data_IF_732368306711
#
_entry.id   IF_732368306711
#
_cell.length_a   1.000
_cell.length_b   1.000
_cell.length_c   1.000
_cell.angle_alpha   90.00
_cell.angle_beta   90.00
_cell.angle_gamma   90.00
#
_symmetry.space_group_name_H-M   'P 1'
#
loop_
_entity.id
_entity.type
_entity.pdbx_description
1 polymer ?
#
# COMPACT_ATOMS: atom_id res chain seq x y z
N UNK A 1 8.39 19.37 -20.57
CA UNK A 1 9.69 19.57 -20.80
C UNK A 1 10.10 18.54 -21.55
N UNK A 2 10.81 17.57 -20.76
CA UNK A 2 11.94 16.48 -20.99
C UNK A 2 11.05 15.39 -22.08
N UNK A 3 10.48 15.39 -21.75
CA UNK A 3 9.41 14.42 -22.73
C UNK A 3 9.12 14.99 -24.20
N UNK A 4 9.00 16.25 -24.05
CA UNK A 4 8.52 16.69 -25.73
C UNK A 4 9.94 16.80 -26.26
N UNK A 5 10.64 17.13 -25.41
CA UNK A 5 12.38 17.21 -25.99
C UNK A 5 12.69 15.51 -26.89
N UNK A 6 12.41 14.79 -26.01
CA UNK A 6 12.59 13.38 -26.31
C UNK A 6 11.58 13.28 -27.63
N UNK A 7 10.30 13.37 -27.47
CA UNK A 7 9.49 13.23 -28.80
C UNK A 7 10.08 13.57 -30.16
N UNK A 8 10.68 15.01 -29.98
CA UNK A 8 11.92 15.53 -31.20
C UNK A 8 12.29 15.30 -31.49
N UNK A 9 13.72 14.45 -30.63
CA UNK A 9 14.77 13.84 -30.73
C UNK A 9 14.27 12.65 -31.33
N UNK A 10 12.94 11.83 -31.24
CA UNK A 10 12.30 10.85 -32.08
C UNK A 10 12.14 11.05 -33.23
N UNK A 11 11.80 12.39 -33.37
CA UNK A 11 10.94 12.62 -34.71
C UNK A 11 12.17 12.61 -35.74
N UNK A 12 12.90 13.76 -35.13
CA UNK A 12 14.06 13.66 -35.96
C UNK A 12 15.36 12.67 -36.44
N UNK A 13 15.22 11.84 -35.27
CA UNK A 13 15.50 10.21 -36.14
C UNK A 13 14.89 9.76 -36.79
N UNK A 14 13.33 9.52 -36.98
CA UNK A 14 12.78 8.73 -37.90
C UNK A 14 12.41 9.48 -39.03
N UNK A 15 13.04 10.74 -39.49
CA UNK A 15 13.16 11.97 -40.43
C UNK A 15 13.93 12.00 -41.68
N UNK A 16 15.20 11.39 -41.19
CA UNK A 16 16.43 10.99 -41.58
C UNK A 16 16.35 10.36 -43.08
N UNK A 17 16.58 10.43 -43.81
CA UNK A 17 16.51 9.54 -45.85
C UNK A 17 17.53 8.95 -45.77
N UNK A 18 18.18 7.98 -46.16
CA UNK A 18 19.46 6.91 -46.06
C UNK A 18 20.51 7.74 -47.31
N UNK A 19 20.94 8.58 -46.78
CA UNK A 19 22.56 9.52 -47.45
C UNK A 19 23.64 9.51 -46.27
N UNK A 20 24.15 8.38 -47.01
CA UNK A 20 25.87 7.86 -46.99
C UNK A 20 26.08 8.68 -45.34
N UNK A 21 25.77 7.32 -44.69
CA UNK A 21 26.93 6.94 -43.30
C UNK A 21 26.67 5.89 -42.70
N UNK A 22 27.54 4.85 -42.60
CA UNK A 22 27.88 3.60 -41.99
C UNK A 22 27.34 3.40 -40.82
N UNK A 23 26.65 3.85 -40.26
CA UNK A 23 25.77 3.54 -38.99
C UNK A 23 24.28 3.24 -38.94
N UNK A 24 24.06 2.06 -39.15
CA UNK A 24 22.91 1.44 -38.90
C UNK A 24 22.52 0.87 -37.43
N UNK A 25 21.88 2.07 -36.71
CA UNK A 25 21.72 1.94 -35.19
C UNK A 25 20.41 1.10 -35.21
N UNK A 26 20.97 -0.45 -34.77
CA UNK A 26 20.02 -1.39 -34.04
C UNK A 26 18.89 -0.85 -33.09
N UNK A 27 19.32 0.22 -32.23
CA UNK A 27 17.93 0.71 -31.05
C UNK A 27 18.26 2.32 -31.62
N UNK A 28 16.97 2.07 -31.35
CA UNK A 28 16.41 4.01 -32.33
C UNK A 28 15.84 4.60 -30.73
N UNK A 29 15.95 6.06 -30.90
CA UNK A 29 16.16 6.78 -29.54
C UNK A 29 14.33 6.22 -29.06
N UNK A 30 14.31 6.01 -27.56
CA UNK A 30 13.36 5.68 -26.92
C UNK A 30 13.10 6.70 -25.84
N UNK A 31 11.75 7.02 -25.61
CA UNK A 31 11.20 7.16 -23.97
C UNK A 31 10.63 6.25 -23.45
N UNK A 32 10.77 5.75 -22.67
CA UNK A 32 10.69 4.74 -21.43
C UNK A 32 9.37 4.99 -20.80
N UNK A 33 8.82 6.42 -20.39
CA UNK A 33 7.61 7.00 -19.19
C UNK A 33 8.74 7.67 -18.33
N UNK A 34 9.63 7.67 -18.24
CA UNK A 34 10.59 8.38 -17.22
C UNK A 34 11.84 8.88 -17.59
N UNK A 35 12.67 8.46 -18.97
CA UNK A 35 14.04 9.06 -19.57
C UNK A 35 13.83 8.50 -20.84
N UNK A 36 14.76 9.41 -21.47
CA UNK A 36 15.00 9.50 -22.93
C UNK A 36 16.46 8.66 -23.35
N UNK A 37 16.23 7.51 -23.95
CA UNK A 37 17.28 6.63 -24.52
C UNK A 37 17.45 7.36 -25.44
N UNK A 38 19.28 7.27 -25.44
CA UNK A 38 19.86 7.51 -26.97
C UNK A 38 19.75 6.41 -27.62
N UNK A 39 20.07 6.88 -29.73
CA UNK A 39 20.36 5.76 -30.14
C UNK A 39 21.40 5.04 -29.98
N UNK A 40 21.84 3.64 -30.57
CA UNK A 40 23.05 3.12 -30.17
C UNK A 40 22.77 1.81 -31.08
N UNK A 41 24.12 1.10 -30.87
CA UNK A 41 24.11 0.11 -32.04
C UNK A 41 24.21 -1.12 -31.00
N UNK A 42 24.09 -2.45 -31.32
CA UNK A 42 23.79 -3.90 -31.01
C UNK A 42 24.70 -4.06 -30.30
N UNK A 43 25.07 -4.34 -28.69
CA UNK A 43 26.34 -4.53 -28.07
C UNK A 43 27.02 -3.23 -27.06
N UNK A 44 25.94 -2.18 -27.53
CA UNK A 44 26.41 -0.79 -26.67
C UNK A 44 25.74 -0.78 -25.61
N UNK A 45 26.20 -0.65 -24.27
CA UNK A 45 25.76 -0.12 -23.52
C UNK A 45 25.78 1.24 -22.77
N UNK A 46 24.29 2.08 -23.10
CA UNK A 46 23.67 3.17 -22.48
C UNK A 46 23.91 3.45 -20.80
N UNK A 47 24.01 4.78 -20.49
CA UNK A 47 23.79 4.99 -19.20
C UNK A 47 23.25 6.39 -19.22
N UNK A 48 22.63 6.44 -18.84
CA UNK A 48 21.51 8.01 -18.67
C UNK A 48 21.58 8.25 -17.14
N UNK A 49 21.56 9.87 -16.58
CA UNK A 49 21.51 10.14 -15.30
C UNK A 49 20.12 10.31 -14.52
N UNK A 50 19.67 9.66 -13.29
CA UNK A 50 18.03 10.04 -12.92
C UNK A 50 17.72 11.10 -12.93
N UNK A 51 16.70 11.09 -13.32
CA UNK A 51 15.83 12.64 -13.70
C UNK A 51 15.50 13.74 -12.69
N UNK A 52 15.69 14.96 -12.78
CA UNK A 52 16.18 15.69 -11.41
C UNK A 52 14.83 15.77 -10.43
N UNK A 53 13.82 15.54 -10.18
CA UNK A 53 13.04 14.90 -9.47
C UNK A 53 13.16 13.74 -8.12
N UNK A 54 14.12 13.17 -9.00
CA UNK A 54 15.05 12.12 -8.14
C UNK A 54 15.90 11.83 -7.82
N UNK A 55 16.57 12.55 -8.62
CA UNK A 55 17.98 12.90 -8.10
C UNK A 55 18.17 13.64 -6.82
N UNK A 56 19.02 12.83 -6.18
CA UNK A 56 19.60 13.12 -4.70
C UNK A 56 21.03 13.85 -5.29
N UNK A 57 20.68 15.04 -4.75
CA UNK A 57 22.50 16.07 -4.32
C UNK A 57 23.38 14.83 -4.18
N UNK A 58 23.61 13.75 -4.64
CA UNK A 58 24.73 13.44 -3.95
C UNK A 58 25.79 13.00 -5.81
N UNK A 59 27.31 13.75 -5.22
CA UNK A 59 28.47 13.60 -5.77
C UNK A 59 28.86 12.23 -5.82
N UNK A 60 29.37 11.06 -6.92
CA UNK A 60 29.34 11.67 -8.29
C UNK A 60 27.29 11.25 -8.42
N UNK A 61 26.29 11.66 -9.82
CA UNK A 61 25.12 11.37 -10.16
C UNK A 61 25.13 9.69 -10.36
N UNK A 62 24.08 9.77 -10.08
CA UNK A 62 23.40 7.85 -10.12
C UNK A 62 23.38 7.64 -11.23
N UNK A 63 23.80 6.98 -12.29
CA UNK A 63 23.16 6.27 -13.85
C UNK A 63 22.95 5.15 -14.14
N UNK A 64 21.44 5.25 -14.90
CA UNK A 64 21.09 3.86 -15.06
C UNK A 64 21.33 3.23 -16.55
N UNK A 65 21.58 1.89 -16.36
CA UNK A 65 22.23 1.62 -17.65
C UNK A 65 20.89 0.75 -18.40
N UNK A 66 21.50 0.67 -19.88
CA UNK A 66 20.73 -0.59 -20.36
C UNK A 66 21.37 -0.95 -21.79
N UNK A 67 21.49 -2.21 -22.29
CA UNK A 67 21.74 -2.57 -23.18
C UNK A 67 21.18 -3.02 -24.05
N UNK A 68 21.93 -1.96 -25.63
CA UNK A 68 21.10 -2.06 -27.25
C UNK A 68 21.82 -3.96 -27.47
N UNK A 69 20.27 -4.51 -27.90
CA UNK A 69 20.83 -5.91 -28.40
C UNK A 69 20.14 -5.89 -30.02
N UNK A 70 20.36 -6.84 -30.44
CA UNK A 70 19.82 -6.86 -32.06
C UNK A 70 18.51 -6.81 -32.01
N UNK A 71 17.54 -7.26 -31.27
CA UNK A 71 15.99 -7.32 -31.39
C UNK A 71 15.62 -6.05 -30.43
N UNK A 72 16.32 -4.83 -30.07
CA UNK A 72 15.66 -3.53 -29.65
C UNK A 72 16.62 -3.87 -28.18
N UNK A 73 16.12 -2.82 -27.51
CA UNK A 73 17.04 -2.46 -26.34
C UNK A 73 15.97 -3.36 -24.96
N UNK A 74 17.29 -3.89 -24.02
CA UNK A 74 17.19 -4.81 -23.08
C UNK A 74 16.44 -4.30 -22.33
N UNK A 75 16.09 -4.76 -20.95
CA UNK A 75 15.36 -3.98 -19.99
C UNK A 75 16.38 -3.61 -18.88
N UNK A 76 15.93 -2.92 -18.11
CA UNK A 76 16.65 -1.89 -17.19
C UNK A 76 17.47 -2.85 -16.74
N UNK A 77 19.17 -2.52 -16.37
CA UNK A 77 19.96 -3.45 -15.22
C UNK A 77 19.32 -2.96 -13.95
N UNK A 78 18.64 -2.06 -13.59
CA UNK A 78 18.01 -1.99 -12.28
C UNK A 78 16.77 -0.92 -12.61
N UNK A 79 15.87 -1.21 -11.80
CA UNK A 79 14.75 -0.38 -11.93
C UNK A 79 14.86 1.18 -11.28
N UNK A 80 14.14 1.83 -11.72
CA UNK A 80 13.81 3.35 -11.19
C UNK A 80 14.34 3.47 -10.07
N UNK A 81 13.30 2.70 -9.17
CA UNK A 81 13.19 3.39 -7.81
C UNK A 81 14.01 2.66 -7.09
N UNK A 82 14.96 1.47 -7.07
CA UNK A 82 15.92 1.22 -6.73
C UNK A 82 17.69 2.08 -6.89
N UNK A 83 17.96 2.62 -8.15
CA UNK A 83 19.14 3.36 -8.45
C UNK A 83 18.90 4.67 -8.08
N UNK A 84 17.46 5.47 -8.49
CA UNK A 84 17.22 6.70 -8.22
C UNK A 84 16.99 7.18 -6.72
N UNK A 85 15.65 6.87 -6.66
CA UNK A 85 15.37 5.95 -5.12
C UNK A 85 15.88 5.77 -3.76
N UNK A 86 16.96 6.16 -3.91
CA UNK A 86 17.74 5.48 -2.76
C UNK A 86 17.11 5.64 -1.20
N UNK A 87 16.10 5.00 -1.26
CA UNK A 87 15.45 4.82 0.28
C UNK A 87 16.22 4.02 1.40
N UNK A 88 17.29 4.32 1.36
CA UNK A 88 18.22 4.07 2.86
C UNK A 88 17.81 4.95 3.73
N UNK A 89 16.73 4.59 4.52
CA UNK A 89 16.82 5.08 5.88
C UNK A 89 17.73 6.03 6.46
N UNK A 90 18.35 7.24 7.00
CA UNK A 90 19.21 7.57 8.19
C UNK A 90 19.57 6.71 9.01
N UNK A 91 20.63 6.23 9.30
CA UNK A 91 20.75 5.35 10.79
C UNK A 91 19.52 5.73 11.90
N UNK A 92 19.42 6.96 12.09
CA UNK A 92 18.56 7.84 13.06
C UNK A 92 17.32 7.38 12.41
N UNK A 93 16.42 7.77 11.04
CA UNK A 93 15.15 7.18 10.96
C UNK A 93 14.97 5.55 11.26
N UNK A 94 16.29 5.02 10.82
CA UNK A 94 15.73 3.43 11.14
C UNK A 94 15.97 3.03 12.66
N UNK A 95 16.66 3.82 13.65
CA UNK A 95 16.40 3.88 15.09
C UNK A 95 14.68 4.10 15.51
N UNK A 96 14.32 5.43 14.89
CA UNK A 96 12.80 6.01 15.00
C UNK A 96 12.03 4.88 15.06
N UNK A 97 11.69 4.28 13.37
CA UNK A 97 11.41 3.41 13.08
C UNK A 97 11.23 2.09 14.12
N UNK A 98 12.09 1.80 14.28
CA UNK A 98 12.55 0.37 15.55
C UNK A 98 11.68 0.51 16.60
N UNK A 99 12.07 2.37 17.10
CA UNK A 99 11.67 2.09 18.87
C UNK A 99 10.01 2.19 18.65
N UNK A 100 9.32 2.71 17.85
CA UNK A 100 7.66 3.12 16.91
C UNK A 100 7.22 1.80 17.25
N UNK A 101 7.97 0.78 16.74
CA UNK A 101 7.37 -0.57 16.24
C UNK A 101 7.49 -1.55 17.75
N UNK A 102 8.49 -1.15 18.48
CA UNK A 102 8.76 -1.99 19.62
C UNK A 102 7.45 -1.57 20.63
N UNK A 103 7.04 -0.07 20.51
CA UNK A 103 6.33 0.53 21.41
C UNK A 103 4.82 0.19 21.20
N UNK A 104 4.42 0.18 19.95
CA UNK A 104 3.44 -0.21 19.66
C UNK A 104 2.86 -1.59 19.18
N UNK A 105 3.91 -2.60 19.45
CA UNK A 105 3.81 -4.33 19.50
C UNK A 105 3.75 -4.26 20.97
N UNK A 106 4.67 -3.87 21.31
CA UNK A 106 3.84 -4.29 23.12
C UNK A 106 2.44 -4.07 23.55
N UNK A 107 2.42 -2.32 23.31
CA UNK A 107 0.85 -1.71 23.45
C UNK A 107 -0.12 -2.53 22.59
N UNK A 108 -0.47 -2.97 21.78
CA UNK A 108 -1.41 -3.88 20.75
C UNK A 108 -1.64 -5.35 21.47
N UNK A 109 -0.06 -5.99 22.03
CA UNK A 109 -0.16 -7.51 22.53
C UNK A 109 -0.48 -7.05 23.79
N UNK A 110 -0.55 -6.29 24.54
CA UNK A 110 -1.10 -5.92 26.54
C UNK A 110 -2.68 -5.72 26.12
N UNK A 111 -2.96 -5.04 25.33
CA UNK A 111 -4.39 -4.69 25.04
C UNK A 111 -5.13 -5.75 24.24
N UNK A 112 -4.42 -6.33 23.62
CA UNK A 112 -4.74 -8.11 22.60
C UNK A 112 -5.44 -8.80 23.86
N UNK A 113 -4.67 -9.41 24.88
CA UNK A 113 -4.15 -10.04 25.76
C UNK A 113 -5.17 -9.34 27.08
N UNK A 114 -5.92 -8.01 27.16
CA UNK A 114 -6.35 -7.91 28.50
C UNK A 114 -7.96 -8.01 27.89
N UNK A 115 -8.50 -7.75 26.68
CA UNK A 115 -9.75 -7.76 25.45
C UNK A 115 -9.93 -9.22 25.34
N UNK A 116 -9.21 -9.45 25.22
CA UNK A 116 -8.88 -11.44 24.91
C UNK A 116 -9.52 -12.32 25.99
N UNK A 117 -9.21 -11.23 27.88
CA UNK A 117 -9.75 -11.63 28.92
C UNK A 117 -10.98 -11.53 29.17
N UNK A 118 -11.25 -10.15 28.69
CA UNK A 118 -12.64 -9.18 29.30
C UNK A 118 -13.47 -9.96 28.07
N UNK A 119 -13.25 -10.28 26.49
CA UNK A 119 -14.46 -10.64 25.92
C UNK A 119 -14.57 -12.60 26.80
N UNK A 120 -14.23 -13.11 27.15
CA UNK A 120 -14.03 -14.35 27.86
C UNK A 120 -15.08 -14.65 29.23
N UNK A 121 -14.52 -13.45 30.28
CA UNK A 121 -15.43 -13.49 30.97
C UNK A 121 -17.05 -13.48 30.59
N UNK A 122 -17.18 -12.13 29.67
CA UNK A 122 -18.48 -11.49 29.46
C UNK A 122 -18.89 -13.24 28.47
N UNK A 123 -18.45 -13.67 28.00
CA UNK A 123 -19.07 -14.96 26.85
C UNK A 123 -19.48 -15.90 27.74
N UNK A 124 -18.48 -16.43 29.11
CA UNK A 124 -18.28 -17.68 29.92
C UNK A 124 -19.63 -16.85 30.88
N UNK A 125 -19.97 -15.77 31.53
CA UNK A 125 -20.78 -15.44 32.23
C UNK A 125 -22.18 -15.13 31.54
N UNK A 126 -22.79 -16.02 30.89
CA UNK A 126 -23.79 -16.03 29.94
C UNK A 126 -25.21 -15.43 30.60
N UNK A 127 -25.95 -15.11 31.94
CA UNK A 127 -26.36 -14.57 32.94
C UNK A 127 -25.69 -12.84 32.38
N UNK A 128 -24.33 -12.60 32.42
CA UNK A 128 -24.29 -11.05 31.81
C UNK A 128 -24.44 -10.84 30.49
N UNK A 129 -24.90 -11.60 29.18
CA UNK A 129 -25.62 -11.38 28.11
C UNK A 129 -26.82 -10.18 28.26
N UNK A 130 -27.01 -9.08 28.35
CA UNK A 130 -27.63 -7.94 28.02
C UNK A 130 -27.29 -7.49 26.92
N UNK A 131 -28.20 -7.14 26.18
CA UNK A 131 -28.24 -5.74 24.68
C UNK A 131 -26.69 -5.18 25.08
N UNK A 132 -26.72 -4.25 26.12
CA UNK A 132 -24.93 -3.41 26.29
C UNK A 132 -23.96 -4.18 26.47
N UNK A 133 -24.15 -5.90 26.87
CA UNK A 133 -23.19 -6.28 27.08
C UNK A 133 -22.85 -7.27 25.48
N UNK A 134 -23.88 -7.56 24.27
CA UNK A 134 -23.90 -7.98 23.27
C UNK A 134 -22.86 -6.43 22.22
N UNK A 135 -23.02 -4.80 22.57
CA UNK A 135 -22.81 -4.07 21.87
C UNK A 135 -21.41 -4.45 21.95
N UNK A 136 -21.05 -3.93 23.67
CA UNK A 136 -19.66 -3.95 23.93
C UNK A 136 -18.61 -5.28 23.49
N UNK A 137 -19.56 -6.35 23.91
CA UNK A 137 -19.08 -7.55 22.79
C UNK A 137 -18.45 -7.79 21.56
N UNK A 138 -19.06 -6.57 20.55
CA UNK A 138 -18.63 -6.52 19.28
C UNK A 138 -17.84 -5.00 18.97
N UNK A 139 -18.01 -4.21 19.69
CA UNK A 139 -16.79 -3.39 20.06
C UNK A 139 -15.35 -4.06 20.36
N UNK A 140 -15.43 -5.04 21.37
CA UNK A 140 -14.13 -5.23 22.14
C UNK A 140 -13.46 -6.76 20.56
N UNK A 141 -14.92 -7.13 19.67
CA UNK A 141 -14.21 -8.08 18.83
C UNK A 141 -13.93 -6.79 17.43
N UNK A 142 -14.33 -5.47 17.53
CA UNK A 142 -13.22 -5.06 16.26
C UNK A 142 -12.06 -3.99 17.32
N UNK A 143 -12.07 -3.62 18.22
CA UNK A 143 -10.75 -3.62 19.06
C UNK A 143 -9.61 -4.98 18.77
N UNK A 144 -9.95 -6.24 18.70
CA UNK A 144 -9.30 -7.58 18.67
C UNK A 144 -8.82 -7.77 17.16
N UNK A 145 -10.21 -7.69 16.04
CA UNK A 145 -9.71 -7.85 14.67
C UNK A 145 -8.28 -6.60 14.51
N UNK A 146 -8.76 -5.44 14.65
CA UNK A 146 -7.88 -4.38 14.67
C UNK A 146 -6.12 -4.87 15.01
N UNK A 147 -6.17 -5.17 16.42
CA UNK A 147 -5.31 -5.34 16.80
C UNK A 147 -4.41 -6.74 16.08
N UNK A 148 -5.10 -7.78 15.82
CA UNK A 148 -4.89 -8.65 14.70
C UNK A 148 -4.70 -8.43 13.28
N UNK A 149 -4.40 -7.34 12.81
CA UNK A 149 -4.60 -6.67 11.45
C UNK A 149 -3.39 -6.05 11.54
N UNK A 150 -3.09 -5.51 12.05
CA UNK A 150 -1.49 -5.46 12.94
C UNK A 150 -0.90 -5.70 12.77
N UNK A 151 -1.09 -6.66 13.32
CA UNK A 151 0.46 -7.43 13.38
C UNK A 151 0.60 -8.98 12.06
N UNK A 152 -0.95 -8.94 10.98
CA UNK A 152 -0.87 -9.41 10.09
C UNK A 152 -0.16 -8.45 9.20
N UNK A 153 -0.85 -7.16 9.11
CA UNK A 153 0.32 -6.39 8.30
C UNK A 153 1.58 -5.93 8.28
N UNK A 154 1.96 -6.40 9.51
CA UNK A 154 3.51 -6.20 10.28
C UNK A 154 4.55 -7.14 9.98
N UNK A 155 3.65 -8.61 10.00
CA UNK A 155 4.31 -10.26 9.58
C UNK A 155 4.21 -9.85 7.74
N UNK A 156 3.65 -9.41 7.33
CA UNK A 156 3.54 -9.63 5.54
C UNK A 156 4.55 -8.44 5.49
N UNK A 157 4.80 -7.15 5.79
CA UNK A 157 5.52 -6.19 5.36
C UNK A 157 6.95 -5.99 6.15
N UNK A 158 7.41 -7.08 7.14
CA UNK A 158 8.58 -7.76 7.76
C UNK A 158 8.77 -8.74 7.24
N UNK A 159 8.41 -9.85 6.96
CA UNK A 159 8.65 -10.81 6.14
C UNK A 159 9.50 -10.71 4.87
N UNK A 160 9.21 -9.52 4.21
CA UNK A 160 10.05 -9.57 3.00
C UNK A 160 11.47 -8.56 2.76
N UNK A 161 12.02 -8.91 3.82
CA UNK A 161 13.59 -9.04 4.21
C UNK A 161 14.28 -10.15 3.21
N UNK A 162 13.65 -11.36 3.33
CA UNK A 162 14.23 -12.09 2.36
C UNK A 162 13.14 -12.76 1.36
N UNK A 163 13.54 -12.77 0.04
CA UNK A 163 13.18 -14.01 -0.88
C UNK A 163 12.06 -13.23 -1.97
N UNK A 164 12.17 -12.96 -3.25
CA UNK A 164 11.23 -12.59 -4.30
C UNK A 164 10.16 -11.86 -3.93
N UNK A 165 10.23 -10.49 -4.08
CA UNK A 165 9.45 -9.85 -4.56
C UNK A 165 8.85 -10.41 -6.12
N UNK A 166 7.46 -10.60 -6.26
CA UNK A 166 6.35 -10.74 -7.23
C UNK A 166 5.38 -11.17 -7.51
N UNK A 167 5.31 -12.67 -7.02
CA UNK A 167 4.20 -13.55 -7.28
C UNK A 167 3.28 -13.82 -5.92
N UNK A 168 3.87 -13.97 -5.12
CA UNK A 168 3.24 -14.62 -3.67
C UNK A 168 2.32 -12.99 -3.25
N UNK A 169 3.65 -12.18 -3.36
CA UNK A 169 3.09 -10.42 -2.33
C UNK A 169 2.21 -9.94 -3.03
N UNK A 170 1.90 -9.78 -4.57
CA UNK A 170 1.09 -9.02 -5.05
C UNK A 170 -0.31 -8.62 -4.19
N UNK A 171 -1.03 -10.14 -4.09
CA UNK A 171 -2.47 -10.31 -3.87
C UNK A 171 -2.66 -10.68 -2.30
N UNK A 172 -1.71 -11.23 -1.93
CA UNK A 172 -1.91 -11.56 -0.31
C UNK A 172 -1.31 -10.06 0.37
N UNK A 173 -0.39 -9.13 -0.49
CA UNK A 173 -0.37 -8.06 0.41
C UNK A 173 -1.67 -6.73 -0.16
N UNK A 174 -1.70 -7.01 -1.10
CA UNK A 174 -3.12 -5.90 -1.34
C UNK A 174 -4.51 -6.55 -0.24
N UNK A 175 -4.74 -7.78 -0.14
CA UNK A 175 -5.76 -8.43 0.19
C UNK A 175 -5.39 -7.75 1.89
N UNK A 176 -3.63 -7.86 2.77
CA UNK A 176 -3.76 -7.85 3.86
C UNK A 176 -3.98 -6.52 4.12
N UNK A 177 -3.50 -5.35 3.10
CA UNK A 177 -3.80 -3.89 3.15
C UNK A 177 -5.46 -3.58 3.33
N UNK A 178 -6.03 -4.16 2.38
CA UNK A 178 -7.10 -3.90 2.16
C UNK A 178 -8.08 -4.31 3.63
N UNK A 179 -7.69 -5.69 3.98
CA UNK A 179 -8.14 -6.30 5.64
C UNK A 179 -8.11 -5.18 6.53
N UNK A 180 -6.58 -4.61 6.48
CA UNK A 180 -6.26 -3.45 7.64
C UNK A 180 -6.92 -2.85 7.86
N UNK A 181 -7.12 -1.69 6.32
CA UNK A 181 -8.12 -0.60 6.36
C UNK A 181 -9.73 -1.02 6.84
N UNK A 182 -10.01 -2.11 6.47
CA UNK A 182 -11.33 -2.73 7.01
C UNK A 182 -11.37 -2.61 8.22
N UNK A 183 -10.44 -3.61 9.03
CA UNK A 183 -10.66 -3.70 10.78
C UNK A 183 -10.47 -2.33 11.08
N UNK A 184 -9.80 -0.88 10.81
CA UNK A 184 -9.70 -0.16 11.20
C UNK A 184 -10.75 0.88 11.13
N UNK A 185 -11.67 1.01 9.97
CA UNK A 185 -13.07 1.56 9.44
C UNK A 185 -14.14 0.93 10.48
N UNK A 186 -13.45 -0.81 10.87
CA UNK A 186 -14.98 -1.87 11.33
C UNK A 186 -14.46 -0.89 13.22
N UNK A 187 -13.28 -0.62 13.73
CA UNK A 187 -13.50 -0.41 15.10
C UNK A 187 -13.81 0.79 14.95
N UNK A 188 -13.71 2.11 14.07
CA UNK A 188 -14.43 3.46 14.19
C UNK A 188 -15.93 3.62 14.29
N UNK A 189 -16.55 2.50 13.49
CA UNK A 189 -17.84 2.40 13.56
C UNK A 189 -18.17 1.69 14.58
N UNK A 190 -17.54 0.99 15.41
CA UNK A 190 -18.52 0.31 16.50
C UNK A 190 -18.06 1.17 17.11
N UNK A 191 -17.51 2.30 17.58
CA UNK A 191 -17.06 3.00 18.53
C UNK A 191 -18.39 4.34 18.07
N UNK A 192 -18.50 4.26 16.58
CA UNK A 192 -19.60 5.60 16.61
C UNK A 192 -21.13 5.03 17.13
N UNK A 193 -21.18 3.45 17.08
CA UNK A 193 -22.14 2.46 17.34
C UNK A 193 -22.58 2.85 19.38
N UNK A 194 -21.56 2.45 19.24
CA UNK A 194 -21.46 2.57 21.11
C UNK A 194 -22.16 3.50 21.16
N UNK A 195 -21.48 4.72 21.06
CA UNK A 195 -21.90 6.63 21.44
C UNK A 195 -23.34 6.95 20.96
N UNK A 196 -23.73 6.01 19.90
CA UNK A 196 -25.06 6.55 19.35
C UNK A 196 -25.90 5.57 20.26
N UNK A 197 -25.76 4.21 20.83
CA UNK A 197 -26.61 3.61 21.66
C UNK A 197 -26.33 3.96 22.58
N UNK A 198 -25.28 4.69 23.69
CA UNK A 198 -25.57 5.65 25.11
C UNK A 198 -26.50 6.90 24.72
N UNK A 199 -26.43 7.33 23.63
CA UNK A 199 -27.03 8.79 23.00
C UNK A 199 -29.24 8.44 22.91
N UNK A 200 -29.25 7.90 21.94
CA UNK A 200 -30.44 7.12 22.16
C UNK A 200 -31.10 6.09 23.76
N UNK A 201 -30.15 5.61 24.58
CA UNK A 201 -30.64 5.32 25.83
C UNK A 201 -31.13 6.79 26.71
N UNK A 202 -30.56 7.08 26.51
CA UNK A 202 -30.54 8.56 27.13
C UNK A 202 -32.13 9.56 26.75
N UNK A 203 -31.86 9.34 25.45
CA UNK A 203 -33.17 10.51 24.89
C UNK A 203 -34.52 9.79 24.66
N UNK A 204 -34.55 8.42 24.46
CA UNK A 204 -35.64 7.24 24.09
C UNK A 204 -35.49 6.07 25.22
N UNK A 205 -35.65 6.15 26.39
CA UNK A 205 -35.92 5.44 26.93
C UNK A 205 -36.91 3.78 27.06
N UNK A 206 -37.96 4.30 26.20
CA UNK A 206 -38.93 3.64 26.04
C UNK A 206 -38.91 2.68 25.12
N UNK A 207 -38.20 2.59 23.71
CA UNK A 207 -38.20 1.20 22.95
C UNK A 207 -37.18 0.34 22.40
N UNK A 208 -37.35 -0.60 23.18
CA UNK A 208 -35.76 -1.33 22.43
C UNK A 208 -36.22 -2.70 22.59
N UNK A 209 -36.51 -2.59 21.06
CA UNK A 209 -37.20 -4.13 20.76
C UNK A 209 -35.93 -4.67 20.23
N UNK A 210 -35.81 -6.13 19.94
CA UNK A 210 -34.66 -6.74 19.52
C UNK A 210 -34.18 -6.61 18.31
N UNK A 211 -35.29 -6.17 17.35
CA UNK A 211 -34.62 -5.66 16.42
C UNK A 211 -33.89 -4.74 15.76
N UNK A 212 -33.92 -3.39 16.86
CA UNK A 212 -33.03 -2.15 16.87
C UNK A 212 -31.57 -2.49 16.78
N UNK A 213 -31.42 -3.64 17.24
CA UNK A 213 -29.53 -4.26 18.14
C UNK A 213 -29.05 -4.72 16.54
N UNK A 214 -30.59 -5.48 15.96
CA UNK A 214 -29.79 -6.26 14.75
C UNK A 214 -29.67 -4.63 13.55
N UNK A 215 -29.92 -3.51 13.39
CA UNK A 215 -30.05 -2.61 12.93
C UNK A 215 -28.45 -1.81 13.03
N UNK A 216 -28.17 -1.91 14.53
CA UNK A 216 -26.68 -1.28 14.97
C UNK A 216 -25.34 -2.06 14.28
N UNK A 217 -25.77 -3.45 14.38
CA UNK A 217 -24.77 -4.55 13.84
C UNK A 217 -25.15 -4.56 12.36
N UNK A 218 -25.93 -3.85 11.44
CA UNK A 218 -25.54 -3.85 10.58
C UNK A 218 -25.23 -2.72 10.30
N UNK A 219 -25.19 -1.15 10.78
CA UNK A 219 -24.34 -0.52 10.89
C UNK A 219 -22.72 -0.56 11.03
N UNK A 220 -22.65 -1.02 11.94
CA UNK A 220 -21.11 -1.43 12.43
C UNK A 220 -20.18 -2.05 11.46
N UNK A 221 -21.18 -3.07 10.87
CA UNK A 221 -19.93 -4.04 10.02
C UNK A 221 -20.61 -3.26 8.41
N UNK A 222 -21.56 -3.56 8.70
CA UNK A 222 -22.26 -3.16 6.68
C UNK A 222 -21.65 -1.86 6.04
N UNK A 223 -21.67 -0.69 7.06
CA UNK A 223 -20.90 0.43 6.68
C UNK A 223 -19.73 0.43 5.92
N UNK A 224 -18.45 -0.48 7.08
CA UNK A 224 -16.86 -0.53 6.65
C UNK A 224 -16.79 -1.36 5.07
N UNK A 225 -17.95 -2.35 5.08
CA UNK A 225 -17.72 -3.29 3.73
C UNK A 225 -18.32 -2.49 2.59
N UNK A 226 -19.15 -1.70 2.69
CA UNK A 226 -19.44 -0.93 1.61
C UNK A 226 -18.43 0.01 1.15
N UNK A 227 -17.88 0.70 2.27
CA UNK A 227 -16.76 1.93 2.01
C UNK A 227 -15.53 0.88 1.51
N UNK A 228 -14.89 -0.08 1.89
CA UNK A 228 -14.05 -0.95 1.19
C UNK A 228 -14.19 -1.48 0.17
N UNK A 229 -15.43 -2.20 -0.30
CA UNK A 229 -15.86 -2.37 -1.47
C UNK A 229 -15.78 -1.27 -2.60
N UNK A 230 -16.27 -0.25 -2.62
CA UNK A 230 -16.39 1.03 -3.15
C UNK A 230 -14.82 1.61 -3.11
N UNK A 231 -13.93 1.52 -2.72
CA UNK A 231 -12.41 1.58 -2.52
C UNK A 231 -11.54 0.85 -2.92
N UNK A 232 -11.95 -0.58 -3.46
CA UNK A 232 -11.17 -1.22 -3.99
C UNK A 232 -11.45 -1.72 -5.64
N UNK A 233 -13.01 -1.03 -5.55
CA UNK A 233 -13.06 -1.19 -6.68
C UNK A 233 -12.77 0.29 -7.56
N UNK A 234 -12.62 1.34 -6.89
CA UNK A 234 -12.18 2.75 -7.73
C UNK A 234 -10.75 2.44 -8.26
N UNK A 235 -10.24 1.66 -6.60
CA UNK A 235 -8.84 1.24 -6.93
C UNK A 235 -8.55 0.33 -8.21
N UNK A 236 -9.41 -0.74 -8.48
CA UNK A 236 -9.23 -1.51 -9.70
C UNK A 236 -8.88 -0.69 -10.72
N UNK A 237 -10.31 0.25 -11.09
CA UNK A 237 -10.37 1.02 -12.10
C UNK A 237 -9.36 1.95 -12.47
N UNK A 238 -8.94 2.50 -11.61
CA UNK A 238 -7.52 3.58 -11.47
C UNK A 238 -6.38 2.87 -11.77
N UNK A 239 -5.68 2.06 -11.06
CA UNK A 239 -4.41 1.39 -11.38
C UNK A 239 -4.29 0.75 -12.97
N UNK A 240 -5.41 0.32 -13.47
CA UNK A 240 -5.06 -0.21 -14.52
C UNK A 240 -5.26 0.81 -16.09
N UNK A 241 -5.49 2.46 -15.48
CA UNK A 241 -5.24 3.56 -16.57
C UNK A 241 -4.35 4.51 -16.34
N UNK A 242 -3.19 3.82 -15.30
CA UNK A 242 -2.26 4.65 -14.99
C UNK A 242 -0.28 3.79 -15.42
#
# INVERSE_FOLDING_TARGET
ERMTECHILMQASSAQPPAEVNQITDCLVEWDGVNCWPAAQAGEMMSVPCPPPLQKLRSPPVIITRNCTRDGWSSLSIPYYTACLHLDPSEEQREYFSTVKLIYTIGYGVSLGSLCIAMLIFTIFRKLLCTRTCIHLNLFSSFILRAVAVFVKDAVLFSDETIDHCTISTVLCKAAVTFFQYCVLANFYWLLVEGLYLQTLLIFTFTHKRAFVWWYALIGWGMPTVTIITWTLLKHQFDNRG
#
